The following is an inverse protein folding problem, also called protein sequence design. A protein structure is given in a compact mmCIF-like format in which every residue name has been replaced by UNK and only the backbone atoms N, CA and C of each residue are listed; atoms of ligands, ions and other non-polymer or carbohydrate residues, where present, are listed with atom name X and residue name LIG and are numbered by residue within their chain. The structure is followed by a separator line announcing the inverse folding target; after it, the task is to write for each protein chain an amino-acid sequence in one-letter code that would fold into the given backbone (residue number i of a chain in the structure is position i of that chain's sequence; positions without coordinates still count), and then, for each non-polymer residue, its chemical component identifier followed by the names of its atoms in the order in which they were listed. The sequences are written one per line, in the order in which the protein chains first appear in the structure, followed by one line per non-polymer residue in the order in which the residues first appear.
data_IF_782654934427
#
_entry.id   IF_782654934427
#
_cell.length_a   1.000
_cell.length_b   1.000
_cell.length_c   1.000
_cell.angle_alpha   90.00
_cell.angle_beta   90.00
_cell.angle_gamma   90.00
#
_symmetry.space_group_name_H-M   'P 1'
#
loop_
_entity.id
_entity.type
_entity.pdbx_description
1 polymer ?
#
# COMPACT_ATOMS: atom_id res chain seq x y z
N UNK A 1 -9.67 12.03 11.26
CA UNK A 1 -8.96 11.22 12.21
C UNK A 1 -7.83 10.07 11.80
N UNK A 2 -7.02 10.09 12.70
CA UNK A 2 -5.53 9.38 12.11
C UNK A 2 -5.82 8.18 11.68
N UNK A 3 -6.42 7.44 12.37
CA UNK A 3 -6.64 5.94 12.18
C UNK A 3 -7.02 5.50 10.89
N UNK A 4 -8.52 6.42 10.66
CA UNK A 4 -9.30 6.80 9.43
C UNK A 4 -8.65 6.78 8.45
N UNK A 5 -7.52 7.56 8.22
CA UNK A 5 -6.76 8.78 7.45
C UNK A 5 -5.59 7.28 7.35
N UNK A 6 -5.30 6.65 7.81
CA UNK A 6 -4.20 5.54 7.73
C UNK A 6 -4.82 4.39 6.97
N UNK A 7 -5.73 4.03 7.65
CA UNK A 7 -6.40 2.81 6.50
C UNK A 7 -6.92 3.50 5.28
N UNK A 8 -7.16 4.69 4.81
CA UNK A 8 -7.42 5.30 3.69
C UNK A 8 -6.43 5.07 3.20
N UNK A 9 -5.25 5.49 3.33
CA UNK A 9 -3.86 5.45 2.97
C UNK A 9 -3.21 4.04 2.42
N UNK A 10 -3.69 3.25 3.19
CA UNK A 10 -3.39 1.49 3.12
C UNK A 10 -4.03 1.27 1.94
N UNK A 11 -5.29 1.65 1.62
CA UNK A 11 -5.94 0.85 0.57
C UNK A 11 -5.58 1.47 -0.72
N UNK A 12 -5.63 2.83 -0.61
CA UNK A 12 -5.25 3.43 -1.60
C UNK A 12 -3.60 3.05 -2.44
N UNK A 13 -3.07 2.69 -1.27
CA UNK A 13 -1.45 2.57 -1.76
C UNK A 13 -1.80 0.98 -2.30
N UNK A 14 -2.11 -0.14 -1.55
CA UNK A 14 -2.51 -1.48 -1.92
C UNK A 14 -3.89 -1.48 -3.32
N UNK A 15 -4.07 -0.54 -4.05
CA UNK A 15 -4.87 -0.92 -5.12
C UNK A 15 -3.84 -0.21 -5.81
N UNK A 16 -3.26 0.86 -5.59
CA UNK A 16 -2.14 1.40 -6.96
C UNK A 16 -1.33 0.41 -7.18
N UNK A 17 -0.41 -0.56 -5.84
CA UNK A 17 0.05 -1.83 -6.39
C UNK A 17 -0.34 -2.54 -7.21
N UNK A 18 -1.44 -2.88 -6.78
CA UNK A 18 -2.19 -3.89 -7.95
C UNK A 18 -2.36 -3.27 -9.14
N UNK A 19 -2.79 -2.23 -9.52
CA UNK A 19 -2.95 -1.67 -10.62
C UNK A 19 -1.95 -1.64 -11.35
N UNK A 20 -0.80 -0.74 -10.86
CA UNK A 20 0.74 -0.17 -11.09
C UNK A 20 1.91 -1.17 -11.10
N UNK A 21 1.91 -1.83 -10.15
CA UNK A 21 3.12 -2.50 -9.59
C UNK A 21 3.20 -1.79 -8.14
N UNK A 22 3.75 -2.65 -7.20
CA UNK A 22 4.73 -2.77 -6.04
C UNK A 22 5.53 -1.11 -6.47
N UNK A 23 6.89 -1.54 -7.13
CA UNK A 23 7.47 -0.38 -7.55
C UNK A 23 6.92 0.83 -7.39
N UNK A 24 5.83 1.16 -8.49
CA UNK A 24 5.59 2.46 -8.77
C UNK A 24 4.78 2.59 -7.93
N UNK A 25 3.95 2.19 -7.10
CA UNK A 25 3.22 2.47 -5.57
C UNK A 25 3.99 2.71 -4.65
N UNK A 26 5.42 2.55 -4.11
CA UNK A 26 6.39 2.79 -3.49
C UNK A 26 7.31 4.15 -3.88
N UNK A 27 7.23 4.53 -5.14
CA UNK A 27 7.69 5.66 -5.34
C UNK A 27 7.08 6.44 -5.41
N UNK A 28 5.73 6.19 -5.78
CA UNK A 28 4.12 7.36 -5.97
C UNK A 28 4.37 8.06 -4.42
N UNK A 29 4.07 6.84 -3.43
CA UNK A 29 3.64 7.07 -2.10
C UNK A 29 4.91 7.63 -1.69
N UNK A 30 6.20 7.37 -1.50
CA UNK A 30 7.32 7.55 -1.08
C UNK A 30 7.43 6.87 0.32
N UNK A 31 7.18 5.66 0.19
CA UNK A 31 7.36 4.60 0.82
C UNK A 31 8.41 3.39 0.49
N UNK A 32 8.86 2.42 1.45
CA UNK A 32 9.81 1.43 1.17
C UNK A 32 8.44 0.67 0.38
N UNK A 33 9.68 -0.06 -0.82
CA UNK A 33 9.08 -1.48 -1.39
C UNK A 33 8.46 -2.56 -0.63
N UNK A 34 9.41 -3.05 0.34
CA UNK A 34 9.11 -3.52 1.42
C UNK A 34 7.64 -3.27 2.26
N UNK A 35 7.87 -2.02 2.98
CA UNK A 35 6.09 -1.90 3.54
C UNK A 35 5.41 -2.25 2.38
N UNK A 36 5.23 -2.28 1.37
CA UNK A 36 4.47 -2.13 0.52
C UNK A 36 4.25 -3.81 0.07
N UNK A 37 4.85 -4.49 -0.11
CA UNK A 37 4.77 -5.91 0.16
C UNK A 37 4.43 -6.60 1.53
N UNK A 38 4.77 -6.05 2.75
CA UNK A 38 4.23 -6.57 3.81
C UNK A 38 2.59 -6.26 3.67
N UNK A 39 2.22 -4.79 3.38
CA UNK A 39 1.06 -4.91 3.68
C UNK A 39 -0.05 -5.30 2.24
N UNK A 40 0.55 -5.93 1.56
CA UNK A 40 0.03 -6.14 0.36
C UNK A 40 -0.19 -8.00 0.49
N UNK A 41 1.17 -8.52 1.18
CA UNK A 41 0.06 -9.84 1.78
C UNK A 41 -0.35 -10.45 2.55
N UNK A 42 -0.55 -9.02 3.72
CA UNK A 42 -1.36 -9.03 4.89
C UNK A 42 -2.50 -9.23 4.21
N UNK A 43 -2.97 -7.94 3.28
CA UNK A 43 -4.65 -7.85 2.46
C UNK A 43 -4.70 -9.44 1.71
N UNK A 44 -3.68 -9.52 1.16
CA UNK A 44 -3.94 -11.41 0.26
C UNK A 44 -4.13 -12.05 1.35
N UNK A 45 -3.48 -12.40 1.89
CA UNK A 45 -3.03 -13.43 3.41
C UNK A 45 -4.36 -13.91 4.13
N UNK A 46 -5.12 -12.68 4.02
CA UNK A 46 -6.34 -13.00 5.28
C UNK A 46 -7.67 -13.60 4.57
#
# INVERSE_FOLDING_TARGET
NKITQTMRFRQALIQYAEKYGVTKAAIRYRVNRQYVYRWKKRYDGT
#
